data_IF_419981607022
#
_entry.id   IF_419981607022
#
_cell.length_a   1.000
_cell.length_b   1.000
_cell.length_c   1.000
_cell.angle_alpha   90.00
_cell.angle_beta   90.00
_cell.angle_gamma   90.00
#
_symmetry.space_group_name_H-M   'P 1'
#
loop_
_entity.id
_entity.type
_entity.pdbx_description
1 polymer ?
#
# COMPACT_ATOMS: atom_id res chain seq x y z
N UNK A 1 -20.80 -5.31 12.75
CA UNK A 1 -20.45 -4.43 11.60
C UNK A 1 -19.87 -4.94 10.35
N UNK A 2 -19.54 -4.77 9.59
CA UNK A 2 -18.52 -5.01 8.71
C UNK A 2 -17.28 -4.11 8.16
N UNK A 3 -16.62 -4.46 8.48
CA UNK A 3 -15.15 -3.77 8.51
C UNK A 3 -13.87 -4.37 7.24
N UNK A 4 -13.93 -3.44 6.04
CA UNK A 4 -12.80 -4.17 5.11
C UNK A 4 -11.69 -4.52 5.77
N UNK A 5 -10.60 -5.26 5.72
CA UNK A 5 -9.36 -5.23 6.00
C UNK A 5 -8.63 -6.14 4.88
N UNK A 6 -7.79 -5.16 4.19
CA UNK A 6 -7.24 -5.31 2.76
C UNK A 6 -5.65 -4.73 2.84
N UNK A 7 -4.93 -5.55 1.77
CA UNK A 7 -3.38 -4.88 1.32
C UNK A 7 -3.86 -3.53 0.14
N UNK A 8 -5.15 -3.50 -0.40
CA UNK A 8 -5.31 -2.78 -0.89
C UNK A 8 -5.50 -1.17 -0.39
N UNK A 9 -5.33 0.30 -1.15
CA UNK A 9 -5.69 1.56 -1.03
C UNK A 9 -6.79 1.60 -0.03
N UNK A 10 -7.76 2.10 0.89
CA UNK A 10 -9.26 2.71 0.79
C UNK A 10 -10.02 3.21 -0.27
N UNK A 11 -9.50 3.55 -1.45
CA UNK A 11 -10.59 4.22 -2.17
C UNK A 11 -10.49 2.94 -3.05
N UNK A 12 -9.62 1.77 -3.17
CA UNK A 12 -9.56 0.54 -3.77
C UNK A 12 -10.35 -0.62 -3.83
N UNK A 13 -10.29 -0.76 -2.27
CA UNK A 13 -11.16 -1.53 -1.55
C UNK A 13 -12.82 -0.95 -1.70
N UNK A 14 -13.05 0.18 -1.50
CA UNK A 14 -14.41 0.38 -1.69
C UNK A 14 -14.96 0.44 -3.31
N UNK A 15 -14.22 0.68 -4.11
CA UNK A 15 -14.20 0.55 -5.75
C UNK A 15 -14.84 -0.96 -5.77
N UNK A 16 -13.65 -1.79 -5.50
CA UNK A 16 -14.09 -3.60 -5.50
C UNK A 16 -14.94 -4.16 -5.02
N UNK A 17 -15.50 -3.40 -3.66
CA UNK A 17 -16.65 -3.97 -3.08
C UNK A 17 -18.07 -3.21 -3.42
N UNK A 18 -17.87 -2.50 -4.63
CA UNK A 18 -18.96 -2.07 -5.93
C UNK A 18 -20.20 -1.09 -4.83
N UNK A 19 -21.47 -1.31 -4.49
CA UNK A 19 -22.03 -1.02 -3.86
C UNK A 19 -22.20 -0.65 -2.55
N UNK A 20 -21.60 -1.92 -1.84
CA UNK A 20 -20.98 -1.96 -0.90
C UNK A 20 -20.06 -1.07 -0.57
N UNK A 21 -18.97 -0.94 -0.68
CA UNK A 21 -18.13 -0.03 -1.10
C UNK A 21 -18.23 1.29 -0.59
N UNK A 22 -19.50 1.51 -1.58
CA UNK A 22 -20.26 3.12 -1.51
C UNK A 22 -20.60 3.61 -0.41
N UNK A 23 -21.67 2.44 0.05
CA UNK A 23 -22.39 2.29 1.64
C UNK A 23 -21.27 2.82 2.51
N UNK A 24 -20.60 1.97 2.67
CA UNK A 24 -19.03 2.02 3.89
C UNK A 24 -18.54 3.27 4.31
N UNK A 25 -18.65 4.21 2.50
CA UNK A 25 -17.62 5.54 1.93
C UNK A 25 -18.74 6.32 2.66
N UNK A 26 -19.88 6.28 2.76
CA UNK A 26 -20.92 7.32 2.96
C UNK A 26 -21.63 7.16 4.48
N UNK A 27 -21.00 5.55 4.95
CA UNK A 27 -21.48 5.60 6.19
C UNK A 27 -19.98 6.10 7.32
N UNK A 28 -19.14 6.34 6.75
CA UNK A 28 -17.78 6.14 7.13
C UNK A 28 -17.31 5.50 8.10
N UNK A 29 -17.33 4.23 7.68
CA UNK A 29 -16.95 2.53 8.53
C UNK A 29 -15.40 2.42 8.87
N UNK A 30 -14.99 2.23 10.13
CA UNK A 30 -13.82 1.51 10.19
C UNK A 30 -13.05 0.79 9.26
N UNK A 31 -12.15 0.57 9.19
CA UNK A 31 -11.24 -0.05 8.51
C UNK A 31 -10.05 -0.55 8.34
N UNK A 32 -9.25 -1.55 7.75
CA UNK A 32 -7.88 -1.93 8.10
C UNK A 32 -7.72 -2.00 6.55
N UNK A 33 -6.33 -0.83 5.67
CA UNK A 33 -6.20 -1.20 4.42
C UNK A 33 -4.46 -0.65 4.41
N UNK A 34 -3.58 -0.64 3.57
CA UNK A 34 -2.64 -1.12 3.20
C UNK A 34 -1.76 -2.10 4.11
N UNK A 35 -2.39 -2.83 4.14
CA UNK A 35 -1.77 -4.39 5.28
C UNK A 35 -1.57 -3.93 6.37
N UNK A 36 -2.25 -2.56 6.53
CA UNK A 36 -2.17 -2.31 8.54
C UNK A 36 -1.63 -0.84 8.79
N UNK A 37 -1.17 -0.70 7.55
CA UNK A 37 -0.53 0.54 7.82
C UNK A 37 -1.39 1.82 7.80
N UNK A 38 -2.74 1.57 7.27
CA UNK A 38 -3.62 2.67 7.71
C UNK A 38 -4.95 2.31 8.50
N UNK A 39 -5.25 2.82 9.17
CA UNK A 39 -6.45 2.27 10.22
C UNK A 39 -7.53 2.78 10.69
N UNK A 40 -8.77 3.04 10.40
CA UNK A 40 -9.57 3.80 10.15
C UNK A 40 -10.70 3.52 11.56
N UNK A 41 -11.13 4.29 12.54
CA UNK A 41 -11.73 3.69 13.71
C UNK A 41 -13.40 4.11 13.30
N UNK A 42 -14.10 4.48 14.45
CA UNK A 42 -15.52 4.81 14.25
C UNK A 42 -15.43 5.97 13.44
N UNK A 43 -16.79 6.92 13.00
CA UNK A 43 -16.78 8.02 12.56
C UNK A 43 -15.55 8.79 12.22
N UNK A 44 -14.49 7.67 11.31
CA UNK A 44 -13.69 7.46 10.08
C UNK A 44 -12.70 8.12 10.82
N UNK A 45 -12.37 8.21 12.41
CA UNK A 45 -11.07 8.64 12.96
C UNK A 45 -9.78 7.78 12.17
N UNK A 46 -8.75 8.73 11.82
CA UNK A 46 -7.70 7.92 11.65
C UNK A 46 -6.81 7.61 13.02
N UNK A 47 -6.67 5.51 13.35
CA UNK A 47 -6.34 5.47 14.25
C UNK A 47 -4.80 5.39 13.99
N UNK A 48 -4.41 5.00 12.73
CA UNK A 48 -3.16 4.18 12.37
C UNK A 48 -2.45 4.99 10.80
N UNK A 49 -1.42 5.99 10.76
CA UNK A 49 -0.97 6.14 9.43
C UNK A 49 0.92 6.20 9.95
N UNK A 50 1.28 4.57 9.68
CA UNK A 50 2.67 4.29 9.33
C UNK A 50 3.17 4.72 7.78
N UNK A 51 4.45 5.10 7.60
CA UNK A 51 4.80 5.23 6.40
C UNK A 51 6.62 4.72 6.47
N UNK A 52 6.60 4.60 4.94
CA UNK A 52 8.30 4.66 5.00
C UNK A 52 9.34 5.11 5.09
N UNK A 53 10.06 5.04 5.77
CA UNK A 53 11.42 6.02 6.10
C UNK A 53 11.72 6.72 4.75
N UNK A 54 12.39 8.16 4.42
CA UNK A 54 12.63 8.87 2.90
C UNK A 54 13.42 7.87 2.69
N UNK A 55 14.33 7.41 3.33
CA UNK A 55 15.77 7.23 3.22
C UNK A 55 15.60 5.62 2.39
N UNK A 56 14.35 4.96 3.24
CA UNK A 56 14.55 3.41 2.64
C UNK A 56 13.57 3.49 0.88
N UNK A 57 12.63 5.00 1.10
CA UNK A 57 11.92 4.87 -0.19
C UNK A 57 12.71 5.46 -1.36
N UNK A 58 13.69 6.55 -1.09
CA UNK A 58 14.93 6.72 -1.95
C UNK A 58 15.79 5.40 -2.37
N UNK A 59 15.84 4.54 -1.60
CA UNK A 59 17.02 3.27 -2.11
C UNK A 59 16.11 2.70 -3.05
N UNK A 60 15.02 1.77 -2.38
CA UNK A 60 13.58 1.22 -3.43
C UNK A 60 13.43 2.09 -4.97
N UNK A 61 14.16 3.31 -4.67
CA UNK A 61 13.07 4.44 -5.78
C UNK A 61 14.64 4.49 -6.73
N UNK A 62 15.51 4.33 -6.44
CA UNK A 62 17.20 3.85 -7.01
C UNK A 62 16.98 2.70 -7.30
N UNK A 63 17.00 1.40 -6.61
CA UNK A 63 16.95 -0.26 -6.82
C UNK A 63 16.11 -0.01 -8.68
N UNK A 64 14.82 0.31 -8.28
CA UNK A 64 13.66 0.34 -9.38
C UNK A 64 14.32 1.21 -11.04
N UNK A 65 14.98 2.63 -10.69
CA UNK A 65 15.36 2.98 -11.55
C UNK A 65 16.68 2.11 -12.08
N UNK A 66 17.57 1.52 -11.45
CA UNK A 66 19.05 0.53 -11.60
C UNK A 66 18.40 -0.43 -12.32
N UNK A 67 16.97 -1.16 -12.02
CA UNK A 67 16.92 -2.41 -12.79
C UNK A 67 16.01 -1.90 -13.78
N UNK A 68 15.44 -1.12 -14.12
CA UNK A 68 14.77 -0.73 -15.31
C UNK A 68 12.90 -0.89 -15.19
N UNK A 69 12.69 -0.84 -13.40
CA UNK A 69 11.23 -1.56 -13.48
C UNK A 69 10.43 -0.34 -12.77
N UNK A 70 9.15 -0.40 -12.66
CA UNK A 70 7.84 0.14 -12.38
C UNK A 70 7.87 0.17 -11.12
N UNK A 71 7.54 1.59 -10.72
CA UNK A 71 7.71 1.44 -9.54
C UNK A 71 6.07 2.33 -8.77
N UNK A 72 5.50 1.99 -8.39
CA UNK A 72 4.17 2.89 -7.57
C UNK A 72 4.30 2.93 -5.82
N UNK A 73 4.01 4.16 -5.47
CA UNK A 73 4.17 4.78 -3.69
C UNK A 73 2.40 4.57 -4.03
N UNK A 74 2.20 4.63 -2.42
CA UNK A 74 0.90 4.84 -1.89
C UNK A 74 0.93 5.55 -1.17
N UNK A 75 0.43 6.79 -0.78
CA UNK A 75 0.25 8.13 0.23
C UNK A 75 -1.19 8.14 0.75
N UNK A 76 -0.97 7.51 1.87
CA UNK A 76 -2.58 7.47 2.35
C UNK A 76 -3.73 6.87 1.08
N UNK A 77 -5.01 7.51 0.66
CA UNK A 77 -5.61 7.33 -0.47
C UNK A 77 -5.51 7.52 -1.92
N UNK A 78 -3.83 7.76 -1.95
CA UNK A 78 -3.36 8.11 -3.30
C UNK A 78 -2.19 7.49 -3.62
N UNK A 79 -2.38 7.17 -5.07
CA UNK A 79 -1.39 6.37 -5.96
C UNK A 79 -0.70 7.12 -6.64
N UNK A 80 0.90 7.25 -6.53
CA UNK A 80 1.78 8.15 -7.05
C UNK A 80 2.66 7.44 -7.95
N UNK A 81 3.29 7.92 -9.01
CA UNK A 81 4.30 7.20 -10.22
C UNK A 81 5.61 8.50 -10.43
N UNK A 82 6.27 8.24 -10.80
CA UNK A 82 6.90 9.12 -11.73
C UNK A 82 6.33 9.20 -12.78
N UNK A 83 6.04 8.18 -14.09
CA UNK A 83 5.88 7.78 -15.36
C UNK A 83 4.82 7.15 -15.14
N UNK A 84 3.86 6.71 -16.14
CA UNK A 84 3.10 5.84 -16.67
C UNK A 84 3.54 4.55 -17.13
N UNK A 85 3.19 3.53 -17.42
CA UNK A 85 3.90 2.47 -17.90
C UNK A 85 2.46 1.29 -18.07
N UNK A 86 3.10 0.38 -18.56
CA UNK A 86 1.57 -0.72 -19.10
C UNK A 86 1.97 -1.54 -17.85
N UNK A 87 2.58 -1.46 -16.94
CA UNK A 87 2.40 -2.09 -15.29
C UNK A 87 1.85 -1.52 -14.48
N UNK A 88 1.80 -0.08 -14.67
CA UNK A 88 0.95 1.22 -13.73
C UNK A 88 -0.40 1.00 -14.37
N UNK A 89 -0.70 0.89 -15.58
CA UNK A 89 -2.18 0.79 -15.90
C UNK A 89 -2.60 -0.43 -15.12
N UNK A 90 -2.13 -1.66 -14.43
CA UNK A 90 -2.59 -2.90 -14.10
C UNK A 90 -3.27 -2.74 -12.50
N UNK A 91 -3.23 -1.56 -12.00
CA UNK A 91 -4.06 -1.03 -10.86
C UNK A 91 -5.21 -1.07 -10.96
N UNK A 92 -5.52 -0.35 -12.09
CA UNK A 92 -7.52 -0.06 -13.00
C UNK A 92 -7.94 -1.78 -12.93
N UNK A 93 -7.33 -2.34 -13.33
CA UNK A 93 -7.80 -4.18 -13.46
C UNK A 93 -7.96 -4.92 -12.26
N UNK A 94 -7.42 -3.96 -11.13
CA UNK A 94 -7.09 -4.45 -9.18
C UNK A 94 -8.48 -3.30 -8.84
N UNK A 95 -9.12 -2.66 -9.73
CA UNK A 95 -10.13 -0.99 -8.96
C UNK A 95 -9.54 -0.64 -8.29
N UNK A 96 -8.01 -0.58 -8.09
CA UNK A 96 -7.03 0.80 -7.66
C UNK A 96 -7.26 2.07 -8.87
N UNK A 97 -7.46 2.91 -8.08
CA UNK A 97 -7.13 4.31 -9.04
C UNK A 97 -5.90 4.22 -9.84
N UNK A 98 -6.01 4.72 -11.29
CA UNK A 98 -4.61 5.42 -11.79
C UNK A 98 -3.74 5.75 -10.91
N UNK A 99 -2.48 5.87 -10.97
CA UNK A 99 -1.69 6.71 -10.03
C UNK A 99 -1.20 8.03 -10.55
N UNK A 100 -1.03 9.03 -10.22
CA UNK A 100 -0.88 10.37 -10.25
C UNK A 100 0.60 10.12 -10.83
N UNK A 101 0.81 11.06 -11.55
CA UNK A 101 2.13 11.21 -12.49
C UNK A 101 2.78 12.40 -11.83
N UNK A 102 3.44 12.58 -10.85
CA UNK A 102 3.96 13.59 -10.14
C UNK A 102 5.37 13.71 -10.29
N UNK A 103 6.57 13.34 -11.49
CA UNK A 103 7.43 13.43 -11.42
C UNK A 103 8.23 12.72 -10.93
N UNK A 104 9.99 12.97 -11.09
CA UNK A 104 10.87 12.29 -10.11
C UNK A 104 10.63 11.55 -8.49
N UNK A 105 11.06 10.53 -8.31
CA UNK A 105 10.59 9.64 -7.06
C UNK A 105 11.53 10.74 -5.92
N UNK A 106 12.76 11.16 -6.04
CA UNK A 106 13.33 12.14 -5.29
C UNK A 106 12.35 13.49 -4.83
N UNK A 107 11.35 13.93 -5.70
CA UNK A 107 10.47 15.06 -5.43
C UNK A 107 9.04 14.07 -4.60
N UNK A 108 8.95 13.22 -4.92
CA UNK A 108 7.64 12.64 -4.65
C UNK A 108 7.53 12.60 -3.28
N UNK A 109 9.17 11.72 -2.97
CA UNK A 109 9.50 11.29 -1.45
C UNK A 109 9.54 12.71 -0.45
N UNK A 110 10.14 13.50 -1.22
CA UNK A 110 10.17 14.91 -0.21
C UNK A 110 9.12 15.37 -0.24
N UNK A 111 7.96 15.44 -0.79
CA UNK A 111 6.33 16.31 -0.66
C UNK A 111 5.26 15.03 0.30
N UNK A 112 5.66 13.85 0.02
CA UNK A 112 4.71 12.93 0.22
C UNK A 112 4.79 12.57 1.64
N UNK A 113 4.43 11.70 2.03
CA UNK A 113 4.54 10.67 2.99
C UNK A 113 4.06 9.32 2.49
N UNK A 114 4.87 8.63 1.95
CA UNK A 114 4.82 7.37 0.96
C UNK A 114 4.93 6.18 2.52
N UNK A 115 3.54 5.55 2.20
CA UNK A 115 2.79 4.38 3.25
C UNK A 115 3.80 2.94 2.81
N UNK A 116 3.44 2.76 1.26
CA UNK A 116 3.61 1.34 0.66
C UNK A 116 4.83 1.80 -0.35
N UNK A 117 5.43 1.26 -0.88
CA UNK A 117 5.99 1.16 -2.34
C UNK A 117 6.00 -0.41 -3.23
N UNK A 118 5.19 -0.80 -4.16
CA UNK A 118 5.48 -1.67 -5.09
C UNK A 118 6.01 -1.62 -6.50
N UNK A 119 7.19 -2.67 -6.56
CA UNK A 119 7.66 -2.78 -7.81
C UNK A 119 6.53 -4.02 -8.62
N UNK A 120 6.63 -3.30 -10.10
CA UNK A 120 5.88 -3.76 -11.20
C UNK A 120 7.19 -4.70 -12.42
N UNK A 121 6.23 -5.75 -12.46
CA UNK A 121 7.37 -6.26 -13.70
C UNK A 121 6.73 -7.51 -14.35
N UNK A 122 7.27 -8.35 -15.23
CA UNK A 122 7.06 -9.68 -15.37
C UNK A 122 7.30 -10.27 -13.79
N UNK A 123 6.59 -11.60 -13.54
CA UNK A 123 6.46 -12.23 -12.77
C UNK A 123 8.03 -13.40 -12.22
N UNK A 124 8.91 -13.53 -13.67
CA UNK A 124 10.21 -14.19 -13.73
C UNK A 124 11.31 -12.90 -13.68
N UNK A 125 11.28 -11.75 -13.94
CA UNK A 125 12.27 -10.08 -13.47
C UNK A 125 11.59 -10.00 -11.83
N UNK A 126 10.36 -9.90 -11.06
CA UNK A 126 10.48 -10.44 -10.07
C UNK A 126 11.20 -11.25 -9.00
N UNK A 127 10.57 -12.17 -9.24
CA UNK A 127 11.91 -13.31 -8.98
C UNK A 127 13.17 -13.31 -8.56
N UNK A 128 14.11 -12.90 -9.74
CA UNK A 128 15.01 -12.63 -10.13
C UNK A 128 15.70 -11.45 -8.79
N UNK A 129 14.60 -10.27 -8.95
CA UNK A 129 14.87 -9.11 -8.44
C UNK A 129 14.68 -8.87 -6.70
N UNK A 130 13.49 -9.93 -5.99
CA UNK A 130 13.58 -9.93 -5.20
C UNK A 130 14.60 -10.41 -4.05
N UNK A 131 15.23 -11.36 -4.39
CA UNK A 131 16.72 -11.61 -3.36
C UNK A 131 17.39 -10.55 -3.11
N UNK A 132 17.72 -9.61 -4.39
CA UNK A 132 18.22 -8.55 -4.63
C UNK A 132 18.27 -7.33 -3.89
N UNK A 133 17.07 -7.06 -3.93
CA UNK A 133 16.20 -5.85 -3.07
C UNK A 133 16.03 -6.06 -1.56
N UNK A 134 16.33 -7.72 -1.35
CA UNK A 134 15.84 -7.96 0.19
C UNK A 134 17.28 -7.46 0.60
N UNK A 135 18.47 -8.23 0.08
CA UNK A 135 20.02 -7.77 0.48
C UNK A 135 20.23 -6.09 0.65
N UNK A 136 19.75 -5.45 -0.29
CA UNK A 136 19.98 -3.99 -0.42
C UNK A 136 19.12 -3.37 0.75
N UNK A 137 18.21 -3.75 1.17
CA UNK A 137 17.46 -3.12 2.13
C UNK A 137 17.92 -3.72 3.53
N UNK A 138 18.69 -4.94 3.69
CA UNK A 138 19.34 -5.37 4.87
C UNK A 138 18.53 -5.45 6.29
N UNK A 139 17.21 -6.23 5.79
CA UNK A 139 16.57 -6.41 6.43
C UNK A 139 15.15 -5.14 7.50
N UNK A 140 15.93 -3.60 6.78
CA UNK A 140 15.06 -2.51 7.40
C UNK A 140 13.57 -2.34 6.92
N UNK A 141 13.52 -2.90 5.52
CA UNK A 141 11.75 -3.13 5.74
C UNK A 141 11.41 -4.30 5.31
N UNK A 142 10.16 -4.59 5.03
CA UNK A 142 8.86 -5.81 4.94
C UNK A 142 9.08 -6.23 3.48
N UNK A 143 9.34 -7.61 3.07
CA UNK A 143 8.74 -7.25 1.71
C UNK A 143 7.97 -8.77 1.27
N UNK A 144 6.86 -8.36 0.62
CA UNK A 144 5.30 -9.38 0.47
C UNK A 144 5.26 -9.69 -0.81
N UNK A 145 5.48 -10.56 -1.73
CA UNK A 145 5.07 -10.61 -2.84
C UNK A 145 3.39 -11.14 -2.79
N UNK A 146 2.83 -10.51 -3.65
CA UNK A 146 1.32 -10.54 -4.24
C UNK A 146 0.74 -10.62 -5.30
N UNK A 147 0.26 -11.78 -5.57
CA UNK A 147 -0.57 -12.08 -6.66
C UNK A 147 -0.09 -12.44 -8.03
N UNK A 148 -0.16 -12.84 -8.95
CA UNK A 148 -0.01 -12.70 -9.96
C UNK A 148 -0.50 -11.51 -11.08
N UNK A 149 -0.07 -10.82 -12.32
CA UNK A 149 1.69 -11.09 -12.34
C UNK A 149 1.87 -10.51 -10.76
N UNK A 150 3.58 -11.24 -10.49
CA UNK A 150 4.37 -11.04 -9.41
C UNK A 150 4.42 -9.61 -8.95
N UNK A 151 3.79 -9.18 -8.01
CA UNK A 151 4.05 -7.34 -7.53
C UNK A 151 4.42 -7.74 -6.05
N UNK A 152 5.90 -6.88 -6.52
CA UNK A 152 6.97 -6.71 -4.90
C UNK A 152 6.08 -5.55 -4.31
N UNK A 153 5.59 -5.46 -3.42
CA UNK A 153 5.65 -4.48 -2.18
C UNK A 153 6.72 -4.81 -0.99
N UNK A 154 7.01 -3.26 -0.65
CA UNK A 154 7.82 -2.84 0.26
C UNK A 154 7.44 -2.12 1.56
N UNK A 155 7.56 -2.11 2.55
CA UNK A 155 6.60 -2.05 3.71
C UNK A 155 7.25 -1.62 4.65
N UNK A 156 7.37 -0.50 5.70
CA UNK A 156 7.41 -0.21 7.11
C UNK A 156 7.26 -1.80 7.85
N UNK A 157 8.14 -1.78 8.87
CA UNK A 157 7.61 -2.44 10.30
C UNK A 157 6.90 -1.83 10.86
N UNK A 158 6.13 -3.01 11.62
CA UNK A 158 5.12 -2.41 12.81
C UNK A 158 3.54 -2.23 12.46
N UNK A 159 3.59 -2.93 11.56
CA UNK A 159 2.14 -3.06 10.66
C UNK A 159 1.72 -4.18 10.29
N UNK A 160 0.78 -4.67 10.56
CA UNK A 160 -0.12 -5.92 9.96
C UNK A 160 -1.35 -5.84 10.06
N UNK A 161 -2.26 -6.79 9.44
CA UNK A 161 -3.80 -6.56 9.07
C UNK A 161 -4.13 -7.72 10.77
N UNK A 162 -3.38 -7.99 10.96
CA UNK A 162 -3.89 -8.51 12.77
C UNK A 162 -3.65 -7.20 13.73
N UNK A 163 -3.02 -6.71 13.90
CA UNK A 163 -2.15 -5.29 14.59
C UNK A 163 -3.24 -4.37 14.46
N UNK A 164 -3.73 -3.83 13.28
CA UNK A 164 -4.41 -3.28 12.86
C UNK A 164 -6.56 -3.61 13.06
N UNK A 165 -6.72 -4.71 13.31
CA UNK A 165 -7.54 -5.21 13.62
C UNK A 165 -7.86 -4.81 14.97
N UNK A 166 -6.88 -5.36 16.17
CA UNK A 166 -6.79 -5.18 17.11
C UNK A 166 -7.13 -3.89 17.49
N UNK A 167 -6.23 -2.81 17.23
CA UNK A 167 -6.19 -1.55 17.51
C UNK A 167 -7.42 -0.51 16.57
N UNK A 168 -8.40 -1.43 15.72
CA UNK A 168 -9.46 -0.76 15.24
C UNK A 168 -10.60 -1.70 16.56
N UNK A 169 -10.30 -2.80 17.10
CA UNK A 169 -11.13 -2.97 17.68
C UNK A 169 -11.26 -2.63 18.94
N UNK A 170 -10.16 -2.27 19.54
CA UNK A 170 -10.18 -1.67 20.43
C UNK A 170 -10.90 -0.16 20.35
N UNK A 171 -10.75 0.87 19.56
CA UNK A 171 -11.30 2.00 19.53
C UNK A 171 -12.80 1.79 19.23
N UNK A 172 -13.58 0.48 19.06
CA UNK A 172 -14.95 0.35 19.02
C UNK A 172 -15.10 -0.67 20.22
N UNK A 173 -14.24 -0.61 21.19
CA UNK A 173 -15.05 -1.85 22.30
C UNK A 173 -15.34 -2.67 21.95
N UNK A 174 -14.86 -3.56 20.93
CA UNK A 174 -15.96 -5.26 20.59
C UNK A 174 -14.12 -5.68 21.12
N UNK A 175 -15.52 -6.82 21.89
CA UNK A 175 -14.11 -7.93 21.99
C UNK A 175 -13.99 -8.74 20.91
N UNK A 176 -12.42 -9.46 20.90
CA UNK A 176 -12.20 -10.67 20.02
C UNK A 176 -13.03 -11.44 19.91
N UNK A 177 -13.53 -11.78 20.63
CA UNK A 177 -14.77 -13.34 20.75
C UNK A 177 -16.01 -12.74 19.94
N UNK A 178 -16.31 -11.85 19.47
CA UNK A 178 -17.26 -11.54 18.71
C UNK A 178 -17.13 -11.32 17.59
#
# INVERSE_FOLDING_TARGET
>A
QFCPCTGRGRVGAYQALGSLGQRMKEEQTPGVFLNGLIVYGPDAELLSDIALEDDISREVASFAADHGVSLVGFSGDRSLCASRCKWTSFLASAHDPDPEVLGPWRSIIANHRVNKLMLLDDAERMSELRPLLAERLGGVASLVCSGPPEMLEVLPFGASKGTGVELMLSAMNVCPSQ
#
